data_IF_863143009838
#
_entry.id   IF_863143009838
#
_cell.length_a   1.000
_cell.length_b   1.000
_cell.length_c   1.000
_cell.angle_alpha   90.00
_cell.angle_beta   90.00
_cell.angle_gamma   90.00
#
_symmetry.space_group_name_H-M   'P 1'
#
loop_
_entity.id
_entity.type
_entity.pdbx_description
1 polymer ?
#
# COMPACT_ATOMS: atom_id res chain seq x y z
N UNK A 1 -4.04 -3.58 12.55
CA UNK A 1 -3.62 -5.12 12.23
C UNK A 1 -2.83 -4.95 10.68
N UNK A 2 -2.07 -5.61 9.85
CA UNK A 2 -1.31 -5.48 8.70
C UNK A 2 -1.74 -6.79 8.23
N UNK A 3 -1.98 -6.33 7.11
CA UNK A 3 -2.30 -8.11 5.77
C UNK A 3 -2.37 -7.20 4.37
N UNK A 4 -1.83 -8.52 3.27
CA UNK A 4 -2.48 -8.56 2.23
C UNK A 4 -3.40 -7.71 1.82
N UNK A 5 -4.19 -7.12 1.00
CA UNK A 5 -5.40 -6.37 0.59
C UNK A 5 -5.51 -5.92 -0.76
N UNK A 6 -6.27 -4.66 -1.31
CA UNK A 6 -6.48 -4.33 -2.34
C UNK A 6 -5.37 -4.37 -3.12
N UNK A 7 -4.94 -4.83 -4.40
CA UNK A 7 -4.12 -5.00 -5.49
C UNK A 7 -2.63 -5.91 -5.03
N UNK A 8 -2.91 -6.70 -3.77
CA UNK A 8 -2.03 -7.81 -4.03
C UNK A 8 -0.77 -7.16 -2.75
N UNK A 9 -1.34 -6.18 -1.94
CA UNK A 9 -0.31 -5.21 -1.26
C UNK A 9 -0.68 -4.94 0.11
N UNK A 10 0.23 -4.90 0.80
CA UNK A 10 0.77 -5.27 2.32
C UNK A 10 -0.40 -4.16 2.70
N UNK A 11 -1.35 -3.18 3.59
CA UNK A 11 -1.81 -2.52 3.86
C UNK A 11 -1.99 -2.47 5.55
N UNK A 12 -2.19 -1.38 6.20
CA UNK A 12 -2.53 -1.36 7.81
C UNK A 12 -3.95 -1.05 7.60
N UNK A 13 -4.94 -1.86 8.72
CA UNK A 13 -6.16 -1.26 8.24
C UNK A 13 -7.10 -1.78 9.82
N UNK A 14 -7.84 -1.19 10.61
CA UNK A 14 -8.83 -1.72 11.52
C UNK A 14 -8.77 -3.11 11.07
N UNK A 15 -8.54 -3.79 12.46
CA UNK A 15 -8.97 -5.25 12.75
C UNK A 15 -10.83 -5.46 12.53
N UNK A 16 -11.55 -4.97 12.78
CA UNK A 16 -13.26 -5.17 12.29
C UNK A 16 -12.97 -5.11 11.10
N UNK A 17 -12.38 -4.85 9.90
CA UNK A 17 -11.95 -4.49 8.45
C UNK A 17 -11.74 -5.81 7.95
N UNK A 18 -11.18 -6.78 9.15
CA UNK A 18 -10.81 -8.19 8.32
C UNK A 18 -11.87 -8.76 7.31
N UNK A 19 -12.96 -8.37 7.76
CA UNK A 19 -14.28 -9.51 6.76
C UNK A 19 -14.13 -8.30 5.38
N UNK A 20 -14.24 -7.15 5.52
CA UNK A 20 -14.23 -6.62 4.41
C UNK A 20 -13.21 -6.50 2.95
N UNK A 21 -12.14 -6.55 3.89
CA UNK A 21 -10.70 -6.69 2.73
C UNK A 21 -10.36 -8.49 2.33
N UNK A 22 -10.96 -9.37 3.27
CA UNK A 22 -10.97 -10.84 3.04
C UNK A 22 -12.51 -11.30 2.40
N UNK A 23 -12.68 -10.33 2.55
CA UNK A 23 -14.31 -10.80 1.82
C UNK A 23 -14.37 -12.36 1.05
N UNK A 24 -16.05 -12.53 0.46
CA UNK A 24 -16.35 -13.98 -0.71
C UNK A 24 -15.82 -13.81 -1.33
N UNK A 25 -15.36 -14.80 -2.55
CA UNK A 25 -15.21 -14.54 -3.73
C UNK A 25 -13.91 -13.68 -3.97
N UNK A 26 -12.95 -13.13 -2.88
CA UNK A 26 -11.50 -12.38 -3.37
C UNK A 26 -10.50 -12.92 -4.02
N UNK A 27 -9.87 -12.30 -5.18
CA UNK A 27 -8.99 -13.15 -5.95
C UNK A 27 -8.22 -12.22 -6.15
N UNK A 28 -6.90 -12.38 -5.80
CA UNK A 28 -5.39 -11.99 -6.52
C UNK A 28 -4.99 -13.08 -7.47
N UNK A 29 -4.09 -12.50 -7.82
CA UNK A 29 -3.49 -12.95 -9.11
C UNK A 29 -1.67 -13.42 -8.07
N UNK A 30 -1.40 -14.40 -7.68
CA UNK A 30 -0.44 -15.15 -6.91
C UNK A 30 0.62 -16.06 -7.34
N UNK A 31 1.73 -15.67 -7.54
CA UNK A 31 2.78 -16.23 -7.77
C UNK A 31 2.88 -17.74 -7.58
N UNK A 32 3.27 -18.77 -8.00
CA UNK A 32 3.13 -19.85 -7.39
C UNK A 32 3.68 -20.18 -6.29
N UNK A 33 4.89 -19.73 -5.32
CA UNK A 33 5.06 -19.88 -4.71
C UNK A 33 4.47 -18.81 -3.44
N UNK A 34 3.90 -18.30 -3.89
CA UNK A 34 2.61 -16.88 -2.92
C UNK A 34 1.06 -18.56 -2.91
N UNK A 35 1.14 -19.47 -3.02
CA UNK A 35 0.02 -20.47 -3.04
C UNK A 35 0.21 -21.45 -2.08
N UNK A 36 -0.61 -22.32 -1.68
CA UNK A 36 -0.30 -23.59 -0.95
C UNK A 36 -0.12 -24.51 -1.51
N UNK A 37 0.32 -24.43 -3.06
CA UNK A 37 0.32 -25.72 -4.07
C UNK A 37 1.72 -25.80 -4.15
N UNK A 38 2.50 -27.15 -4.77
CA UNK A 38 3.45 -27.22 -5.35
C UNK A 38 3.91 -26.57 -5.96
N UNK A 39 5.47 -26.19 -6.25
CA UNK A 39 6.22 -24.95 -7.22
C UNK A 39 7.60 -25.78 -7.22
N UNK A 40 8.25 -24.71 -8.21
CA UNK A 40 9.49 -25.06 -8.43
C UNK A 40 10.56 -25.64 -7.12
N UNK A 41 10.49 -24.90 -6.18
CA UNK A 41 11.41 -24.92 -4.98
C UNK A 41 10.33 -26.34 -3.68
N UNK A 42 9.67 -26.58 -3.83
CA UNK A 42 8.88 -27.76 -2.77
C UNK A 42 7.87 -28.15 -3.43
N UNK A 43 8.02 -29.57 -2.90
CA UNK A 43 6.43 -30.26 -2.84
C UNK A 43 5.04 -29.68 -2.36
N UNK A 44 4.14 -30.00 -2.55
CA UNK A 44 2.76 -29.99 -1.73
C UNK A 44 2.92 -30.24 -0.60
N UNK A 45 3.01 -31.40 -0.51
CA UNK A 45 3.41 -32.08 0.92
C UNK A 45 4.04 -31.38 1.92
N UNK A 46 5.32 -30.97 1.32
CA UNK A 46 6.42 -29.93 2.36
C UNK A 46 5.58 -28.59 2.95
N UNK A 47 5.15 -28.33 1.66
CA UNK A 47 4.19 -26.55 1.81
C UNK A 47 3.64 -27.23 2.73
N UNK A 48 2.65 -28.15 3.17
CA UNK A 48 1.39 -27.89 3.89
C UNK A 48 2.19 -28.16 5.28
N UNK A 49 3.28 -29.46 5.20
CA UNK A 49 3.95 -29.19 6.25
C UNK A 49 4.90 -27.82 7.54
N UNK A 50 5.12 -27.25 6.55
CA UNK A 50 5.72 -26.04 7.40
C UNK A 50 4.84 -24.83 6.96
N UNK A 51 3.62 -25.47 6.55
CA UNK A 51 2.35 -24.22 6.41
C UNK A 51 1.57 -24.55 7.96
N UNK A 52 1.60 -25.66 8.65
CA UNK A 52 1.38 -26.59 9.56
C UNK A 52 1.92 -25.85 11.06
N UNK A 53 3.44 -26.25 10.94
CA UNK A 53 4.41 -25.86 11.36
C UNK A 53 4.46 -24.50 12.06
N UNK A 54 4.19 -23.66 11.06
CA UNK A 54 4.06 -22.35 11.15
C UNK A 54 2.98 -21.64 12.46
N UNK A 55 1.45 -22.22 11.61
CA UNK A 55 0.58 -21.93 12.53
C UNK A 55 0.06 -22.70 13.92
N UNK A 56 1.06 -23.82 13.63
CA UNK A 56 1.66 -24.28 15.62
C UNK A 56 2.42 -23.79 16.16
N UNK A 57 3.24 -22.85 15.61
CA UNK A 57 3.93 -22.60 16.08
C UNK A 57 3.42 -20.97 16.96
N UNK A 58 2.22 -20.12 15.87
CA UNK A 58 1.60 -19.16 16.12
C UNK A 58 0.96 -19.03 17.31
N UNK A 59 0.26 -20.88 17.68
CA UNK A 59 -0.92 -21.03 19.12
C UNK A 59 -0.22 -20.52 20.04
N UNK A 60 1.47 -20.52 20.80
CA UNK A 60 2.03 -20.32 21.61
C UNK A 60 2.28 -18.84 21.68
N UNK A 61 1.69 -17.60 20.54
CA UNK A 61 1.74 -16.42 20.38
C UNK A 61 2.52 -15.89 19.20
N UNK A 62 2.44 -14.43 19.07
CA UNK A 62 3.08 -13.55 17.80
C UNK A 62 4.64 -13.95 18.10
N UNK A 63 4.72 -14.33 16.57
CA UNK A 63 6.78 -14.82 16.44
C UNK A 63 7.02 -13.80 15.18
N UNK A 64 8.23 -13.88 15.17
CA UNK A 64 9.36 -13.07 14.41
C UNK A 64 8.91 -13.90 12.96
N UNK A 65 9.68 -13.05 11.72
CA UNK A 65 9.66 -14.00 10.42
C UNK A 65 10.96 -14.85 10.76
N UNK A 66 12.12 -14.29 11.29
CA UNK A 66 13.21 -14.84 11.64
C UNK A 66 12.92 -16.55 12.32
N UNK A 67 12.37 -16.12 13.97
CA UNK A 67 12.07 -17.21 14.98
C UNK A 67 11.13 -18.34 13.84
N UNK A 68 10.19 -18.05 13.11
CA UNK A 68 9.43 -18.97 12.19
C UNK A 68 10.43 -19.87 11.56
N UNK A 69 10.93 -19.14 11.02
CA UNK A 69 11.97 -19.66 9.85
C UNK A 69 13.01 -20.75 10.29
N UNK A 70 13.83 -19.99 11.88
CA UNK A 70 14.35 -21.37 12.60
C UNK A 70 13.77 -22.46 12.82
N UNK A 71 12.46 -22.29 13.49
CA UNK A 71 11.78 -23.41 13.91
C UNK A 71 11.72 -24.34 12.29
N UNK A 72 11.25 -23.71 11.34
CA UNK A 72 11.10 -24.47 10.52
C UNK A 72 12.35 -25.05 10.06
N UNK A 73 13.85 -24.89 10.22
CA UNK A 73 15.25 -25.15 9.89
C UNK A 73 15.46 -26.64 10.88
N UNK A 74 14.84 -26.01 11.96
CA UNK A 74 15.09 -27.32 13.28
C UNK A 74 14.43 -28.38 12.76
N UNK A 75 13.00 -28.13 12.33
CA UNK A 75 12.23 -29.59 11.12
C UNK A 75 12.81 -29.97 9.70
N UNK A 76 13.78 -29.43 9.50
CA UNK A 76 14.49 -29.93 8.38
C UNK A 76 14.25 -28.98 6.80
N UNK A 77 13.36 -27.82 7.08
CA UNK A 77 13.41 -26.78 6.24
C UNK A 77 14.86 -26.58 5.31
N UNK A 78 15.16 -27.02 3.79
CA UNK A 78 16.44 -26.75 3.23
C UNK A 78 16.46 -25.34 2.43
N UNK A 79 16.98 -24.80 2.42
CA UNK A 79 17.99 -24.00 1.57
C UNK A 79 16.98 -23.40 -0.08
N UNK A 80 16.35 -24.71 -0.32
CA UNK A 80 15.91 -24.62 -1.69
C UNK A 80 14.41 -24.22 -1.42
N UNK A 81 13.51 -24.94 -0.36
CA UNK A 81 12.50 -25.03 0.06
C UNK A 81 12.45 -23.39 0.78
N UNK A 82 12.90 -23.02 1.56
CA UNK A 82 12.87 -21.73 2.05
C UNK A 82 12.37 -20.34 0.96
N UNK A 83 13.38 -20.88 0.00
CA UNK A 83 13.03 -19.68 -1.28
C UNK A 83 11.41 -19.60 -1.79
N UNK A 84 10.75 -20.58 -1.22
CA UNK A 84 9.69 -20.33 -1.65
C UNK A 84 8.68 -20.08 -0.22
N UNK A 85 9.37 -21.11 1.05
CA UNK A 85 8.10 -20.93 2.24
C UNK A 85 8.57 -19.42 2.69
N UNK A 86 9.74 -18.90 3.00
CA UNK A 86 10.41 -17.52 3.37
C UNK A 86 10.66 -16.77 2.17
N UNK A 87 10.15 -16.95 1.13
CA UNK A 87 10.34 -15.76 -0.56
C UNK A 87 10.18 -14.41 0.25
N UNK A 88 10.96 -13.44 0.43
CA UNK A 88 11.16 -11.74 1.01
C UNK A 88 9.64 -11.27 0.96
N UNK A 89 9.14 -10.83 -0.50
CA UNK A 89 7.72 -10.79 -0.90
C UNK A 89 6.65 -11.50 -0.81
N UNK A 90 6.70 -12.51 -0.52
CA UNK A 90 5.66 -13.30 -0.27
C UNK A 90 5.72 -14.67 0.60
N UNK A 91 5.60 -15.83 -0.25
CA UNK A 91 5.88 -17.05 0.15
C UNK A 91 4.88 -17.59 0.75
N UNK A 92 4.88 -19.15 1.20
CA UNK A 92 3.54 -19.68 2.39
C UNK A 92 3.24 -18.58 3.30
N UNK A 93 3.96 -17.60 3.73
CA UNK A 93 3.35 -16.42 4.38
C UNK A 93 2.10 -15.80 4.07
N UNK A 94 2.20 -15.65 2.60
CA UNK A 94 1.00 -14.50 2.25
C UNK A 94 0.24 -15.63 1.97
N UNK A 95 0.84 -16.77 0.96
CA UNK A 95 -0.50 -17.96 1.43
C UNK A 95 -1.20 -17.99 2.47
N UNK A 96 -0.48 -18.28 3.77
CA UNK A 96 -1.36 -18.03 5.02
C UNK A 96 -2.22 -16.99 5.60
N UNK A 97 -1.61 -15.85 4.86
CA UNK A 97 -2.67 -14.49 4.93
C UNK A 97 -3.60 -14.41 3.96
N UNK A 98 -3.55 -14.25 2.69
CA UNK A 98 -4.63 -14.43 1.60
C UNK A 98 -5.46 -15.21 2.44
N UNK A 99 -5.29 -16.74 3.14
CA UNK A 99 -6.52 -17.68 3.49
C UNK A 99 -7.02 -17.17 4.49
N UNK A 100 -6.65 -16.01 5.09
CA UNK A 100 -7.21 -15.67 6.65
C UNK A 100 -6.42 -16.48 8.08
N UNK A 101 -6.04 -16.80 7.63
CA UNK A 101 -4.70 -17.96 8.96
C UNK A 101 -4.12 -16.98 9.70
N UNK A 102 -3.28 -16.03 9.23
CA UNK A 102 -2.10 -14.83 9.76
C UNK A 102 -2.35 -13.73 9.64
N UNK A 103 -2.03 -12.49 10.33
CA UNK A 103 -1.84 -11.58 10.27
C UNK A 103 -0.74 -10.93 10.97
N UNK A 104 -0.13 -9.93 9.93
CA UNK A 104 1.30 -9.22 10.55
C UNK A 104 0.99 -8.29 11.88
N UNK A 105 1.70 -8.05 12.78
CA UNK A 105 1.95 -7.06 13.18
C UNK A 105 2.16 -5.70 13.12
N UNK A 106 1.58 -4.42 13.53
CA UNK A 106 2.17 -3.28 13.01
C UNK A 106 3.07 -2.77 13.81
N UNK A 107 4.39 -3.08 13.44
CA UNK A 107 5.63 -2.86 13.80
C UNK A 107 6.93 -2.88 13.10
N UNK A 108 8.08 -2.62 13.45
CA UNK A 108 8.95 -2.23 11.98
C UNK A 108 9.66 -3.70 12.00
N UNK A 109 9.92 -4.36 13.17
CA UNK A 109 9.96 -6.01 12.70
C UNK A 109 9.09 -6.91 11.93
N UNK A 110 9.23 -7.34 10.62
CA UNK A 110 8.16 -8.52 10.69
C UNK A 110 8.13 -9.87 11.39
N UNK A 111 6.56 -9.39 12.02
CA UNK A 111 6.23 -10.71 13.02
C UNK A 111 4.89 -11.05 12.51
N UNK A 112 4.19 -11.95 13.42
CA UNK A 112 3.05 -12.86 12.55
C UNK A 112 2.19 -13.63 14.16
N UNK A 113 1.20 -13.05 13.71
CA UNK A 113 -0.24 -13.68 14.51
C UNK A 113 -0.96 -14.64 14.02
N UNK A 114 -1.77 -15.54 14.90
CA UNK A 114 -2.91 -16.02 14.36
C UNK A 114 -3.89 -14.65 14.05
N UNK A 115 -4.52 -15.20 12.58
CA UNK A 115 -5.63 -14.15 12.44
C UNK A 115 -7.27 -14.21 13.33
N UNK A 116 -7.15 -13.24 13.79
CA UNK A 116 -8.56 -13.61 15.08
C UNK A 116 -9.79 -13.89 13.73
N UNK A 117 -10.61 -14.42 14.71
CA UNK A 117 -11.92 -15.31 14.22
C UNK A 117 -12.41 -14.23 13.86
N UNK A 118 -13.10 -14.28 12.20
CA UNK A 118 -14.11 -13.54 11.75
C UNK A 118 -14.85 -14.69 10.38
N UNK A 119 -16.12 -13.62 10.19
CA UNK A 119 -16.73 -14.30 9.07
C UNK A 119 -16.67 -13.34 7.93
N UNK A 120 -16.46 -13.83 6.66
CA UNK A 120 -16.25 -12.69 5.33
C UNK A 120 -17.30 -12.32 5.22
N UNK A 121 -17.59 -10.92 4.83
CA UNK A 121 -18.46 -10.13 4.32
C UNK A 121 -18.99 -10.71 2.71
N UNK A 122 -19.88 -10.55 2.25
CA UNK A 122 -20.77 -11.07 1.04
C UNK A 122 -19.86 -10.49 0.21
N UNK A 123 -19.31 -10.62 -0.87
CA UNK A 123 -18.90 -9.94 -2.35
C UNK A 123 -19.67 -8.61 -2.85
N UNK A 124 -20.57 -8.43 -2.57
CA UNK A 124 -21.18 -7.24 -2.91
C UNK A 124 -21.65 -6.56 -2.21
N UNK A 125 -21.61 -7.04 -1.37
CA UNK A 125 -21.72 -5.84 -0.14
C UNK A 125 -20.06 -4.85 0.60
N UNK A 126 -19.29 -6.14 0.51
CA UNK A 126 -17.76 -5.71 0.67
C UNK A 126 -17.10 -4.83 -0.41
N UNK A 127 -17.74 -4.88 -2.00
CA UNK A 127 -17.17 -4.19 -2.85
C UNK A 127 -18.26 -2.43 -2.71
N UNK A 128 -19.19 -2.61 -2.88
CA UNK A 128 -20.07 -1.30 -2.55
C UNK A 128 -19.27 -0.62 -0.56
N UNK A 129 -18.89 -0.95 -0.05
CA UNK A 129 -18.22 -0.34 1.18
C UNK A 129 -16.57 0.09 0.63
N UNK A 130 -16.15 -0.83 0.09
CA UNK A 130 -14.41 -0.69 -0.35
C UNK A 130 -14.76 0.76 -1.35
N UNK A 131 -15.49 0.98 -2.22
CA UNK A 131 -15.98 1.96 -2.98
C UNK A 131 -16.48 3.00 -2.52
N UNK A 132 -17.30 3.09 -1.54
CA UNK A 132 -17.77 4.20 -0.80
C UNK A 132 -16.67 4.53 0.27
N UNK A 133 -16.00 3.83 0.70
CA UNK A 133 -14.50 4.71 1.40
C UNK A 133 -13.37 5.16 0.33
N UNK A 134 -13.45 4.30 -0.91
CA UNK A 134 -12.60 5.06 -1.83
C UNK A 134 -13.44 6.08 -2.11
N UNK A 135 -14.16 6.66 -2.64
CA UNK A 135 -14.45 7.73 -3.46
C UNK A 135 -14.88 8.88 -2.41
N UNK A 136 -15.26 8.12 -0.58
CA UNK A 136 -15.01 9.64 0.56
C UNK A 136 -13.60 9.93 0.42
N UNK A 137 -12.43 8.74 0.73
CA UNK A 137 -11.27 9.85 0.77
C UNK A 137 -10.12 9.93 0.14
N UNK A 138 -11.04 9.35 -1.03
CA UNK A 138 -9.84 9.94 -2.27
C UNK A 138 -10.32 10.55 -3.54
N UNK A 139 -11.34 10.81 -3.25
CA UNK A 139 -12.20 11.55 -4.20
C UNK A 139 -12.35 13.03 -4.12
N UNK A 140 -12.71 13.62 -4.70
CA UNK A 140 -13.40 13.29 -6.80
C UNK A 140 -12.06 12.33 -7.27
N UNK A 141 -12.47 11.49 -8.00
CA UNK A 141 -11.73 10.37 -8.89
C UNK A 141 -12.33 9.73 -9.77
N UNK A 142 -11.93 9.69 -10.95
CA UNK A 142 -12.37 9.15 -11.75
C UNK A 142 -11.79 7.80 -12.27
N UNK A 143 -12.92 7.15 -13.20
CA UNK A 143 -13.03 5.66 -12.90
C UNK A 143 -11.54 5.06 -12.93
N UNK A 144 -10.60 5.77 -14.08
CA UNK A 144 -9.53 5.21 -14.18
C UNK A 144 -8.68 4.84 -12.96
N UNK A 145 -8.35 5.94 -11.88
CA UNK A 145 -8.05 6.25 -10.96
C UNK A 145 -8.43 5.23 -9.78
N UNK A 146 -9.76 4.94 -9.67
CA UNK A 146 -10.50 4.11 -9.29
C UNK A 146 -10.03 2.24 -9.09
N UNK A 147 -9.69 1.87 -10.54
CA UNK A 147 -9.44 1.07 -11.15
C UNK A 147 -8.01 0.98 -10.97
N UNK A 148 -7.06 1.98 -10.75
CA UNK A 148 -5.20 1.66 -10.65
C UNK A 148 -5.37 1.49 -9.35
N UNK A 149 -6.29 2.20 -8.21
CA UNK A 149 -5.95 2.39 -6.52
C UNK A 149 -6.78 0.56 -6.36
N UNK A 150 -7.79 0.52 -6.77
CA UNK A 150 -8.02 -1.12 -6.23
C UNK A 150 -7.61 -2.11 -6.91
N UNK A 151 -7.06 -2.26 -8.39
CA UNK A 151 -6.58 -3.62 -8.86
C UNK A 151 -7.61 -4.15 -9.46
N UNK A 152 -9.09 -3.35 -9.83
CA UNK A 152 -10.06 -4.12 -10.38
C UNK A 152 -9.95 -3.50 -12.22
N UNK A 153 -10.66 -4.01 -12.91
CA UNK A 153 -11.25 -3.56 -14.23
C UNK A 153 -12.07 -2.61 -14.12
N UNK A 154 -11.79 -1.61 -14.94
CA UNK A 154 -12.75 -0.86 -15.31
C UNK A 154 -14.25 -0.54 -15.59
N UNK A 155 -14.43 -1.81 -16.45
CA UNK A 155 -15.77 -2.33 -16.37
C UNK A 155 -16.57 -2.82 -15.45
N UNK A 156 -15.78 -3.70 -14.46
CA UNK A 156 -16.56 -4.46 -13.26
C UNK A 156 -16.68 -2.95 -12.35
N UNK A 157 -15.37 -2.37 -12.01
CA UNK A 157 -15.92 -1.23 -11.08
C UNK A 157 -16.83 -0.21 -11.73
N UNK A 158 -17.59 0.07 -12.81
CA UNK A 158 -18.26 0.88 -13.28
C UNK A 158 -19.56 0.34 -13.31
N UNK A 159 -19.62 -1.05 -13.65
CA UNK A 159 -20.67 -1.78 -12.54
C UNK A 159 -21.21 -1.56 -11.33
N UNK A 160 -20.16 -1.92 -10.55
CA UNK A 160 -19.98 -1.52 -8.94
C UNK A 160 -20.56 -0.51 -8.37
N UNK A 161 -20.23 0.90 -9.19
CA UNK A 161 -20.06 1.85 -8.98
C UNK A 161 -22.14 2.31 -9.45
N UNK A 162 -22.53 1.71 -10.05
CA UNK A 162 -24.21 2.06 -10.17
C UNK A 162 -24.77 1.60 -8.87
N UNK A 163 -24.21 0.85 -7.81
CA UNK A 163 -24.83 0.61 -6.37
C UNK A 163 -24.68 1.89 -5.45
N UNK A 164 -24.08 3.06 -6.04
CA UNK A 164 -23.57 3.95 -4.85
C UNK A 164 -24.36 5.56 -5.60
N UNK A 165 -24.40 6.30 -4.73
CA UNK A 165 -25.21 7.60 -4.80
C UNK A 165 -23.75 8.38 -5.38
N UNK A 166 -23.42 8.22 -6.39
CA UNK A 166 -22.00 8.92 -7.25
C UNK A 166 -22.38 10.49 -7.92
N UNK A 167 -21.94 11.68 -7.74
CA UNK A 167 -22.15 12.68 -8.58
C UNK A 167 -21.17 12.50 -9.53
N UNK A 168 -21.10 13.00 -10.15
CA UNK A 168 -20.43 13.64 -11.95
C UNK A 168 -20.06 15.09 -11.58
N UNK A 169 -18.64 14.70 -11.74
CA UNK A 169 -18.06 16.48 -11.46
C UNK A 169 -17.02 16.45 -13.04
N UNK A 170 -17.27 17.27 -13.47
CA UNK A 170 -16.53 17.48 -14.64
C UNK A 170 -15.41 18.20 -14.25
N UNK A 171 -13.69 18.29 -14.52
CA UNK A 171 -12.88 19.20 -14.62
C UNK A 171 -11.53 18.76 -15.94
N UNK A 172 -11.23 19.86 -16.35
CA UNK A 172 -10.07 19.51 -17.17
C UNK A 172 -10.22 18.80 -17.98
N UNK A 173 -11.79 18.46 -19.09
CA UNK A 173 -12.25 17.81 -20.04
C UNK A 173 -11.95 16.47 -19.38
N UNK A 174 -11.73 15.99 -18.38
CA UNK A 174 -12.43 14.70 -17.47
C UNK A 174 -13.60 14.91 -16.38
N UNK A 175 -13.94 12.95 -16.31
CA UNK A 175 -14.76 13.19 -15.50
C UNK A 175 -14.88 12.52 -13.89
N UNK A 176 -15.01 13.01 -12.91
CA UNK A 176 -14.68 12.63 -11.67
C UNK A 176 -16.33 12.22 -11.47
N UNK A 177 -15.92 11.09 -10.13
CA UNK A 177 -16.72 10.54 -9.32
C UNK A 177 -16.40 10.96 -7.66
N UNK A 178 -17.65 11.45 -7.09
CA UNK A 178 -17.59 12.14 -5.79
C UNK A 178 -19.12 11.66 -4.96
N UNK A 179 -18.49 11.52 -3.61
CA UNK A 179 -20.30 11.08 -2.99
C UNK A 179 -20.95 12.35 -2.67
N UNK A 180 -20.54 13.87 -3.12
CA UNK A 180 -21.26 14.73 -2.69
C UNK A 180 -21.34 15.65 -1.49
N UNK A 181 -20.10 14.98 -0.98
CA UNK A 181 -19.91 15.67 0.65
C UNK A 181 -18.45 16.34 0.63
N UNK A 182 -17.53 16.20 -0.87
CA UNK A 182 -16.21 16.56 -1.07
C UNK A 182 -16.08 18.05 -0.18
N UNK A 183 -15.33 18.84 0.20
CA UNK A 183 -15.26 19.77 0.90
C UNK A 183 -14.13 20.50 0.02
N UNK A 184 -14.39 22.00 -0.12
CA UNK A 184 -12.90 23.01 -0.37
C UNK A 184 -12.44 23.43 0.87
N UNK A 185 -11.27 22.98 0.41
CA UNK A 185 -9.91 23.69 1.74
C UNK A 185 -8.90 24.01 0.86
N UNK A 186 -8.40 25.33 1.17
CA UNK A 186 -7.17 25.95 0.65
C UNK A 186 -6.45 24.46 0.47
N UNK A 187 -5.09 24.74 -0.26
CA UNK A 187 -4.29 23.72 -0.66
C UNK A 187 -3.19 24.73 -0.06
N UNK A 188 -2.46 23.60 1.24
CA UNK A 188 -1.14 23.60 1.65
C UNK A 188 -0.39 24.08 0.69
N UNK A 189 0.77 25.47 1.24
CA UNK A 189 1.73 25.69 0.93
C UNK A 189 2.47 25.07 0.40
N UNK A 190 3.25 23.96 1.61
CA UNK A 190 3.93 23.03 1.31
C UNK A 190 3.92 21.62 2.33
N UNK A 191 4.03 20.54 1.96
CA UNK A 191 4.19 19.53 2.46
C UNK A 191 5.29 18.25 2.05
N UNK A 192 5.64 17.66 2.88
CA UNK A 192 6.06 16.61 3.10
C UNK A 192 6.05 15.20 3.05
N UNK A 193 5.28 14.55 2.16
CA UNK A 193 4.55 13.57 2.04
C UNK A 193 5.73 12.11 1.82
N UNK A 194 5.65 11.17 3.02
CA UNK A 194 6.32 10.23 3.36
C UNK A 194 6.24 9.44 2.26
N UNK A 195 6.77 8.07 2.26
CA UNK A 195 6.90 6.95 0.76
C UNK A 195 5.99 6.51 0.63
N UNK A 196 5.19 5.59 -0.86
CA UNK A 196 4.23 5.63 -0.41
C UNK A 196 2.98 6.17 0.00
N UNK A 197 3.11 7.26 0.12
CA UNK A 197 1.85 8.07 0.77
C UNK A 197 0.44 8.09 -0.39
N UNK A 198 -0.68 8.11 0.56
CA UNK A 198 -2.33 7.66 -0.21
C UNK A 198 -2.44 8.90 -1.21
N UNK A 199 -2.22 9.69 -0.54
CA UNK A 199 -2.31 11.31 -1.79
C UNK A 199 -1.55 10.69 -3.44
N UNK A 200 -0.16 10.37 -3.38
CA UNK A 200 0.29 10.23 -4.71
C UNK A 200 -0.50 8.37 -4.71
N UNK A 201 -0.65 7.47 -4.38
CA UNK A 201 -1.18 6.09 -4.84
C UNK A 201 -2.82 6.64 -5.00
N UNK A 202 -3.59 6.83 -4.20
CA UNK A 202 -4.96 7.46 -5.06
C UNK A 202 -5.60 7.27 -5.94
N UNK A 203 -4.30 7.97 -6.93
CA UNK A 203 -5.03 8.65 -8.30
C UNK A 203 -3.86 7.15 -9.62
N UNK A 204 -4.43 7.33 -10.04
CA UNK A 204 -3.31 6.52 -11.18
C UNK A 204 -1.89 7.82 -11.52
N UNK A 205 -0.93 7.05 -11.62
CA UNK A 205 0.11 8.21 -11.86
C UNK A 205 0.42 8.79 -12.36
N UNK A 206 -0.27 8.76 -14.09
CA UNK A 206 0.35 9.67 -14.78
C UNK A 206 -0.57 10.65 -15.24
N UNK A 207 -1.92 10.29 -14.23
CA UNK A 207 -3.07 11.03 -14.20
C UNK A 207 -3.64 12.23 -12.89
N UNK A 208 -2.35 11.69 -12.16
CA UNK A 208 -2.36 12.33 -11.12
C UNK A 208 -2.00 13.97 -10.96
N UNK A 209 -3.38 14.77 -10.65
CA UNK A 209 -3.40 15.52 -10.61
C UNK A 209 -1.94 16.48 -9.78
N UNK A 210 -1.01 16.08 -8.90
CA UNK A 210 -0.36 16.68 -7.71
C UNK A 210 0.82 16.20 -8.54
N UNK A 211 1.22 15.36 -9.78
CA UNK A 211 2.24 14.87 -9.87
C UNK A 211 2.92 15.44 -11.59
N UNK A 212 3.25 16.87 -12.00
CA UNK A 212 3.61 16.57 -12.74
C UNK A 212 4.57 15.74 -13.79
N UNK A 213 4.74 15.51 -14.88
CA UNK A 213 5.32 14.41 -15.72
C UNK A 213 6.16 14.06 -15.96
N UNK A 214 7.36 15.12 -15.49
CA UNK A 214 8.56 15.40 -15.62
C UNK A 214 9.18 14.62 -14.17
N UNK A 215 8.41 14.68 -13.09
CA UNK A 215 9.07 14.67 -12.01
C UNK A 215 8.65 12.98 -11.63
N UNK A 216 7.39 12.40 -12.39
CA UNK A 216 7.26 10.84 -12.65
C UNK A 216 7.54 9.96 -12.28
N UNK A 217 9.66 9.99 -12.99
CA UNK A 217 10.27 8.97 -12.56
C UNK A 217 11.22 8.92 -11.45
N UNK A 218 11.54 10.41 -10.96
CA UNK A 218 12.34 10.44 -9.82
C UNK A 218 10.69 10.28 -8.27
N UNK A 219 9.93 10.06 -8.50
CA UNK A 219 9.02 9.69 -7.59
C UNK A 219 8.50 7.89 -7.69
N UNK A 220 7.69 7.38 -8.98
CA UNK A 220 7.63 6.43 -9.25
C UNK A 220 8.63 5.26 -9.57
N UNK A 221 9.51 4.64 -9.36
CA UNK A 221 11.06 3.92 -9.90
C UNK A 221 10.22 2.81 -10.61
N UNK A 222 11.12 2.51 -11.26
CA UNK A 222 10.39 1.12 -12.67
C UNK A 222 10.62 -0.11 -11.38
N UNK A 223 11.33 -0.20 -10.44
CA UNK A 223 10.98 -1.34 -9.41
C UNK A 223 9.72 -1.21 -8.36
N UNK A 224 8.75 -0.58 -8.53
CA UNK A 224 7.84 -0.11 -7.97
C UNK A 224 7.95 0.15 -6.51
N UNK A 225 8.89 1.47 -6.38
CA UNK A 225 8.69 2.43 -4.89
C UNK A 225 8.53 3.49 -5.58
N UNK A 226 7.70 3.90 -4.48
CA UNK A 226 7.22 5.26 -4.13
C UNK A 226 8.69 6.13 -3.34
N UNK A 227 8.91 7.24 -3.92
CA UNK A 227 9.43 8.02 -3.17
C UNK A 227 8.89 8.74 -2.13
N UNK A 228 9.31 9.33 -0.99
CA UNK A 228 8.96 10.48 -0.39
C UNK A 228 9.29 11.35 -1.26
N UNK A 229 8.04 12.53 -1.47
CA UNK A 229 7.77 14.14 -2.02
C UNK A 229 7.50 15.23 -1.36
N UNK A 230 8.04 15.89 -2.02
CA UNK A 230 8.04 17.65 -1.12
C UNK A 230 6.73 18.20 -2.33
N UNK A 231 5.74 18.48 -1.63
CA UNK A 231 4.78 19.16 -2.64
C UNK A 231 4.74 20.74 -2.32
N UNK A 232 4.69 21.48 -3.40
CA UNK A 232 4.59 22.58 -3.05
C UNK A 232 3.22 23.46 -4.09
N UNK A 233 2.52 23.79 -3.30
CA UNK A 233 1.21 24.57 -3.73
C UNK A 233 0.45 23.42 -4.28
N UNK A 234 -0.12 21.97 -3.69
CA UNK A 234 -0.22 20.87 -4.41
C UNK A 234 0.59 20.49 -5.43
N UNK A 235 1.69 21.09 -5.83
CA UNK A 235 2.33 19.53 -6.79
C UNK A 235 3.73 19.50 -6.81
N UNK A 236 3.79 18.56 -6.88
CA UNK A 236 5.27 17.92 -6.73
C UNK A 236 6.58 18.23 -6.87
N UNK A 237 7.52 18.86 -6.59
CA UNK A 237 8.48 19.25 -7.25
C UNK A 237 9.74 18.99 -6.54
N UNK A 238 9.91 18.13 -5.37
CA UNK A 238 11.19 17.77 -4.93
C UNK A 238 10.51 15.73 -4.80
N UNK A 239 12.04 15.28 -4.22
CA UNK A 239 12.00 14.46 -3.36
C UNK A 239 12.74 14.52 -2.06
N UNK A 240 12.41 14.02 -0.81
CA UNK A 240 13.13 13.92 0.10
C UNK A 240 14.32 12.77 0.56
N UNK A 241 14.87 13.10 1.27
CA UNK A 241 15.29 11.73 2.59
C UNK A 241 15.71 12.38 3.91
N UNK A 242 15.05 11.94 5.09
CA UNK A 242 15.82 12.03 6.42
C UNK A 242 16.33 10.53 7.02
N UNK A 243 18.07 10.88 7.21
CA UNK A 243 18.65 10.15 7.87
C UNK A 243 19.36 10.80 9.28
N UNK A 244 18.81 10.33 10.51
CA UNK A 244 18.78 11.25 11.64
C UNK A 244 18.52 12.82 11.71
N UNK A 245 19.60 13.64 12.05
CA UNK A 245 19.44 14.93 12.13
C UNK A 245 19.34 15.33 10.33
N UNK A 246 20.09 14.59 9.41
CA UNK A 246 19.91 15.22 7.96
C UNK A 246 18.60 15.06 7.60
N UNK A 247 17.99 16.01 6.89
CA UNK A 247 17.09 16.09 5.80
C UNK A 247 17.82 16.84 4.53
N UNK A 248 17.38 15.65 3.79
CA UNK A 248 17.97 16.15 2.09
C UNK A 248 16.78 16.42 1.10
N UNK A 249 17.06 17.18 0.30
CA UNK A 249 15.63 17.79 -0.58
C UNK A 249 16.24 17.59 -1.79
N UNK A 250 15.99 16.65 -2.88
CA UNK A 250 16.58 16.47 -4.19
C UNK A 250 15.99 17.09 -5.32
N UNK A 251 15.48 18.63 -5.31
CA UNK A 251 14.65 18.87 -6.45
C UNK A 251 14.50 18.42 -7.22
N UNK A 252 13.29 17.78 -8.35
CA UNK A 252 12.90 17.44 -9.75
C UNK A 252 11.99 18.15 -10.60
N UNK A 253 12.62 19.79 -10.47
CA UNK A 253 12.15 21.14 -11.03
C UNK A 253 12.88 22.23 -11.10
N UNK A 254 12.84 23.23 -11.58
CA UNK A 254 13.45 24.44 -11.26
C UNK A 254 12.61 24.66 -10.18
N UNK A 255 13.10 25.44 -9.27
CA UNK A 255 12.75 25.95 -8.05
C UNK A 255 13.72 27.25 -8.47
N UNK A 256 12.20 28.84 -7.62
CA UNK A 256 12.91 30.13 -7.60
C UNK A 256 13.34 29.93 -5.83
N UNK A 257 13.84 31.25 -5.54
CA UNK A 257 14.48 31.41 -4.45
C UNK A 257 13.19 31.57 -3.19
N UNK A 258 12.24 32.10 -3.41
CA UNK A 258 11.07 32.11 -2.67
C UNK A 258 10.65 30.60 -2.48
N UNK A 259 10.51 29.79 -3.19
CA UNK A 259 9.74 28.65 -3.31
C UNK A 259 11.10 27.70 -2.44
N UNK A 260 12.85 27.64 -2.86
CA UNK A 260 13.13 27.14 -1.34
C UNK A 260 13.37 27.58 -0.19
N UNK A 261 12.79 29.00 0.18
CA UNK A 261 12.53 29.40 1.76
C UNK A 261 11.08 28.80 2.24
N UNK A 262 10.44 28.41 1.24
CA UNK A 262 9.01 28.02 1.92
C UNK A 262 9.16 26.56 2.28
N UNK A 263 10.05 25.58 1.48
CA UNK A 263 10.64 24.51 1.76
C UNK A 263 11.13 23.95 3.05
N UNK A 264 12.26 25.48 3.10
CA UNK A 264 13.22 25.26 4.58
C UNK A 264 12.20 25.45 5.69
N UNK A 265 11.34 26.76 5.40
CA UNK A 265 10.60 26.81 6.72
C UNK A 265 9.37 25.87 6.98
N UNK A 266 8.66 25.03 5.86
CA UNK A 266 7.88 23.83 6.08
C UNK A 266 8.83 22.36 6.88
N UNK A 267 10.11 22.56 6.25
CA UNK A 267 11.06 21.10 6.97
C UNK A 267 11.12 21.96 8.53
N UNK A 268 12.07 23.09 8.86
CA UNK A 268 11.98 23.29 10.10
C UNK A 268 11.36 23.23 10.38
N UNK A 269 9.87 23.36 10.47
CA UNK A 269 8.21 23.17 11.48
C UNK A 269 8.05 22.26 11.68
N UNK A 270 8.59 20.75 10.39
CA UNK A 270 8.10 19.30 10.52
C UNK A 270 9.47 18.99 11.58
N UNK A 271 10.53 19.27 11.22
CA UNK A 271 11.46 18.43 12.08
C UNK A 271 12.23 19.96 12.28
N UNK A 272 12.30 21.19 13.48
CA UNK A 272 13.00 21.78 14.43
C UNK A 272 14.96 21.21 14.77
N UNK A 273 15.01 20.30 14.52
CA UNK A 273 16.27 19.52 14.87
C UNK A 273 17.26 19.47 13.53
N UNK A 274 16.52 19.09 12.52
CA UNK A 274 17.01 19.25 11.45
C UNK A 274 17.89 19.90 10.42
N UNK A 275 18.76 19.30 10.29
CA UNK A 275 19.59 20.06 9.06
C UNK A 275 19.34 19.81 7.95
N UNK A 276 18.47 20.88 7.14
CA UNK A 276 17.76 20.44 5.80
C UNK A 276 18.87 21.54 4.73
N UNK A 277 18.97 20.33 3.80
CA UNK A 277 19.85 20.99 2.52
C UNK A 277 19.41 20.27 1.26
N UNK A 278 19.04 21.38 0.65
CA UNK A 278 18.54 21.53 -0.37
C UNK A 278 19.68 21.10 -1.90
N UNK A 279 19.07 20.26 -2.41
CA UNK A 279 20.44 20.05 -3.59
C UNK A 279 20.45 21.12 -4.89
N UNK A 280 20.87 21.04 -5.71
CA UNK A 280 20.74 21.46 -6.85
C UNK A 280 20.28 20.47 -8.15
N UNK A 281 19.19 21.28 -8.90
CA UNK A 281 18.42 20.00 -9.71
C UNK A 281 19.45 19.42 -10.56
#
# INVERSE_FOLDING_TARGET
MKSWTLRGTIHVFREEDLPLYLHEGRRHALRPCDTLEADGWITRERKDYFAALILDTLTGGPATREALRQTCRSKGLTDREEESVFQPWGGTIRALAEAGKIVHLVQEEKAFRLAPPFTPMGEEEAWREILRRYFTYCGPASLRDAAYFLGAAQRELKRRMQGLDLKEVTCGGRTYYDLGDSRTAAIPECLFLAGFDPLLLSYEKRENPCLPPQCLRGIFSLAGIVNPAVLLRGQVVARWKRTGRSLRVSPLAELSPADLETIQAAAAECWPEARCQIQPV
#
